data_IF_191773957537
#
_entry.id   IF_191773957537
#
_cell.length_a   1.000
_cell.length_b   1.000
_cell.length_c   1.000
_cell.angle_alpha   90.00
_cell.angle_beta   90.00
_cell.angle_gamma   90.00
#
_symmetry.space_group_name_H-M   'P 1'
#
loop_
_entity.id
_entity.type
_entity.pdbx_description
1 polymer ?
#
# COMPACT_ATOMS: atom_id res chain seq x y z
N UNK A 1 -14.05 -15.52 9.67
CA UNK A 1 -13.91 -14.70 10.73
C UNK A 1 -15.32 -15.49 11.71
N UNK A 2 -16.62 -15.65 11.00
CA UNK A 2 -17.73 -15.72 11.23
C UNK A 2 -17.94 -17.55 12.07
N UNK A 3 -17.23 -18.37 11.65
CA UNK A 3 -17.34 -20.17 11.59
C UNK A 3 -16.06 -19.57 12.74
N UNK A 4 -15.06 -19.09 12.78
CA UNK A 4 -13.90 -18.60 14.04
C UNK A 4 -14.46 -18.27 15.32
N UNK A 5 -15.69 -17.03 15.07
CA UNK A 5 -16.34 -16.93 16.42
C UNK A 5 -17.26 -17.78 17.25
N UNK A 6 -17.70 -18.01 16.41
CA UNK A 6 -19.06 -19.69 16.52
C UNK A 6 -18.56 -20.97 17.41
N UNK A 7 -17.15 -20.94 16.58
CA UNK A 7 -16.03 -22.22 17.06
C UNK A 7 -15.93 -21.94 18.27
N UNK A 8 -15.11 -20.43 18.99
CA UNK A 8 -14.64 -19.93 19.99
C UNK A 8 -15.86 -19.78 21.00
N UNK A 9 -17.04 -19.56 20.77
CA UNK A 9 -18.05 -19.84 21.71
C UNK A 9 -17.83 -18.24 21.99
N UNK A 10 -17.68 -17.26 21.20
CA UNK A 10 -17.54 -15.93 21.65
C UNK A 10 -18.26 -15.26 21.30
N UNK A 11 -18.97 -14.07 21.33
CA UNK A 11 -19.76 -12.65 20.98
C UNK A 11 -18.75 -11.72 20.17
N UNK A 12 -19.09 -11.88 18.80
CA UNK A 12 -18.68 -10.65 17.81
C UNK A 12 -18.71 -9.40 18.47
N UNK A 13 -17.67 -7.99 18.90
CA UNK A 13 -18.48 -6.79 19.74
C UNK A 13 -18.96 -6.02 18.72
N UNK A 14 -19.74 -5.12 18.69
CA UNK A 14 -20.81 -4.69 18.46
C UNK A 14 -19.94 -3.12 18.32
N UNK A 15 -19.24 -2.95 19.53
CA UNK A 15 -18.22 -1.29 19.32
C UNK A 15 -16.86 -2.06 19.65
N UNK A 16 -15.47 -0.82 19.35
CA UNK A 16 -14.40 -0.79 20.06
C UNK A 16 -13.90 0.34 20.42
N UNK A 17 -13.68 0.78 21.68
CA UNK A 17 -12.98 2.05 22.07
C UNK A 17 -14.31 3.18 21.75
N UNK A 18 -16.08 3.10 21.66
CA UNK A 18 -16.37 3.73 21.41
C UNK A 18 -17.09 4.15 20.10
N UNK A 19 -16.47 3.20 18.95
CA UNK A 19 -16.76 3.51 17.76
C UNK A 19 -17.83 1.92 17.28
N UNK A 20 -18.51 1.81 16.71
CA UNK A 20 -19.47 1.14 15.93
C UNK A 20 -18.55 0.26 14.67
N UNK A 21 -18.60 -1.37 15.44
CA UNK A 21 -18.44 -1.84 14.66
C UNK A 21 -18.93 -2.41 13.43
N UNK A 22 -18.68 -2.95 12.19
CA UNK A 22 -19.22 -3.19 11.40
C UNK A 22 -19.67 -5.05 11.29
N UNK A 23 -20.94 -5.02 11.40
CA UNK A 23 -21.45 -6.62 11.84
C UNK A 23 -20.83 -7.52 10.91
N UNK A 24 -20.66 -8.57 11.46
CA UNK A 24 -19.87 -10.09 10.24
C UNK A 24 -21.18 -10.27 9.51
N UNK A 25 -20.92 -10.38 8.23
CA UNK A 25 -21.67 -10.42 7.18
C UNK A 25 -21.73 -12.19 6.71
N UNK A 26 -20.74 -13.27 7.31
CA UNK A 26 -20.40 -13.97 7.02
C UNK A 26 -21.88 -14.91 7.72
N UNK A 27 -21.60 -15.77 6.89
CA UNK A 27 -22.58 -17.33 7.67
C UNK A 27 -21.37 -18.35 8.27
N UNK A 28 -21.36 -18.59 9.69
CA UNK A 28 -20.88 -19.95 10.09
C UNK A 28 -20.81 -21.25 8.85
N UNK A 29 -19.73 -21.77 9.05
CA UNK A 29 -19.27 -23.26 8.29
C UNK A 29 -19.66 -24.37 9.32
N UNK A 30 -19.71 -24.00 10.46
CA UNK A 30 -20.15 -25.10 11.55
C UNK A 30 -21.11 -26.18 11.44
N UNK A 31 -22.65 -25.73 11.21
CA UNK A 31 -23.41 -27.09 10.22
C UNK A 31 -22.57 -27.79 9.36
N UNK A 32 -22.22 -27.02 8.65
CA UNK A 32 -21.45 -28.10 7.10
C UNK A 32 -20.41 -28.86 7.40
N UNK A 33 -19.50 -28.85 9.18
CA UNK A 33 -18.48 -29.92 9.88
C UNK A 33 -19.53 -31.16 10.21
N UNK A 34 -20.41 -31.29 10.74
CA UNK A 34 -21.55 -32.20 10.53
C UNK A 34 -22.47 -32.21 9.56
N UNK A 35 -21.82 -32.17 8.75
CA UNK A 35 -22.42 -32.56 7.01
C UNK A 35 -23.94 -31.82 6.84
N UNK A 36 -24.57 -31.01 7.84
CA UNK A 36 -25.76 -30.61 7.56
C UNK A 36 -25.52 -29.66 6.91
N UNK A 37 -26.59 -28.99 6.37
CA UNK A 37 -27.82 -27.62 5.28
C UNK A 37 -26.88 -26.61 5.89
N UNK A 38 -26.63 -25.56 5.00
CA UNK A 38 -26.10 -24.15 5.79
C UNK A 38 -27.28 -23.59 5.59
N UNK A 39 -27.81 -23.63 5.37
CA UNK A 39 -29.44 -22.48 5.67
C UNK A 39 -29.44 -21.27 5.17
N UNK A 40 -28.15 -20.66 4.52
CA UNK A 40 -27.94 -19.26 3.84
C UNK A 40 -29.24 -18.69 3.16
N UNK A 41 -29.75 -17.94 3.88
CA UNK A 41 -30.69 -17.02 3.55
C UNK A 41 -30.17 -15.41 2.78
N UNK A 42 -28.91 -15.22 3.33
CA UNK A 42 -28.44 -13.88 2.54
C UNK A 42 -27.68 -13.84 1.42
N UNK A 43 -27.93 -12.84 0.64
CA UNK A 43 -27.31 -12.78 -0.83
C UNK A 43 -26.24 -12.79 -0.20
N UNK A 44 -24.90 -13.19 -1.35
CA UNK A 44 -23.38 -12.77 -1.75
C UNK A 44 -23.15 -12.04 -2.69
N UNK A 45 -22.32 -10.82 -1.93
CA UNK A 45 -21.91 -9.65 -2.81
C UNK A 45 -20.52 -9.89 -2.95
N UNK A 46 -19.89 -9.12 -4.06
CA UNK A 46 -18.51 -9.15 -5.02
C UNK A 46 -18.34 -7.90 -4.99
N UNK A 47 -17.53 -7.39 -4.88
CA UNK A 47 -16.30 -6.47 -5.42
C UNK A 47 -15.08 -6.39 -5.59
N UNK A 48 -14.07 -6.31 -6.78
CA UNK A 48 -12.78 -6.32 -7.13
C UNK A 48 -12.21 -5.58 -8.22
N UNK A 49 -12.17 -4.88 -7.98
CA UNK A 49 -11.31 -3.54 -8.78
C UNK A 49 -12.44 -3.19 -9.46
N UNK A 50 -13.58 -3.22 -9.27
CA UNK A 50 -14.25 -2.31 -10.23
C UNK A 50 -15.58 -3.74 -10.44
N UNK A 51 -14.82 -4.75 -10.77
CA UNK A 51 -15.83 -5.89 -11.06
C UNK A 51 -17.14 -6.02 -9.83
N UNK A 52 -18.12 -6.60 -10.30
CA UNK A 52 -19.21 -6.61 -9.24
C UNK A 52 -20.13 -8.39 -9.72
N UNK A 53 -20.13 -8.65 -8.51
CA UNK A 53 -21.71 -9.72 -8.78
C UNK A 53 -22.47 -9.64 -7.37
N UNK A 54 -23.42 -10.08 -7.67
CA UNK A 54 -24.30 -10.46 -6.41
C UNK A 54 -24.84 -11.60 -6.96
N UNK A 55 -24.82 -12.84 -6.24
CA UNK A 55 -25.50 -14.27 -6.09
C UNK A 55 -26.77 -13.76 -4.77
N UNK A 56 -27.71 -14.32 -5.24
CA UNK A 56 -29.12 -14.56 -4.35
C UNK A 56 -29.72 -16.04 -4.82
N UNK A 57 -29.84 -16.92 -4.19
CA UNK A 57 -29.97 -18.76 -4.19
C UNK A 57 -29.47 -18.69 -5.79
N UNK A 58 -30.39 -19.19 -6.75
CA UNK A 58 -29.87 -19.87 -8.46
C UNK A 58 -29.67 -18.52 -9.13
N UNK A 59 -29.91 -17.19 -8.12
CA UNK A 59 -29.68 -16.21 -9.60
C UNK A 59 -28.48 -15.48 -9.58
N UNK A 60 -27.66 -14.76 -10.15
CA UNK A 60 -26.69 -14.17 -10.20
C UNK A 60 -26.26 -12.92 -11.16
N UNK A 61 -26.31 -11.86 -11.08
CA UNK A 61 -25.92 -10.32 -11.58
C UNK A 61 -24.51 -10.51 -11.43
N UNK A 62 -23.85 -9.98 -13.06
CA UNK A 62 -21.88 -9.45 -12.65
C UNK A 62 -22.12 -8.50 -13.79
N UNK A 63 -21.35 -7.73 -13.28
CA UNK A 63 -20.40 -6.58 -14.05
C UNK A 63 -19.71 -6.37 -14.26
N UNK A 64 -18.64 -6.65 -15.19
CA UNK A 64 -17.27 -6.11 -15.41
C UNK A 64 -16.77 -4.14 -15.04
N UNK A 65 -15.95 -4.33 -14.12
CA UNK A 65 -15.73 -2.79 -14.30
C UNK A 65 -14.65 -2.60 -15.25
N UNK A 66 -14.76 -1.25 -15.24
CA UNK A 66 -13.80 -0.23 -16.03
C UNK A 66 -12.84 0.51 -15.71
N UNK A 67 -12.18 -0.07 -15.17
CA UNK A 67 -10.85 0.86 -14.45
C UNK A 67 -10.29 1.63 -15.49
N UNK A 68 -10.68 3.15 -14.82
CA UNK A 68 -9.77 4.47 -15.91
C UNK A 68 -11.18 4.90 -16.50
N UNK A 69 -12.35 4.62 -17.21
CA UNK A 69 -13.32 5.49 -17.85
C UNK A 69 -14.41 6.20 -16.69
N UNK A 70 -14.53 5.52 -15.67
CA UNK A 70 -15.76 5.83 -14.80
C UNK A 70 -17.12 5.32 -15.24
N UNK A 71 -16.87 4.44 -16.57
CA UNK A 71 -18.51 4.17 -17.13
C UNK A 71 -18.50 2.30 -16.76
N UNK A 72 -19.97 2.03 -16.31
CA UNK A 72 -19.90 0.86 -15.86
C UNK A 72 -20.44 -0.11 -17.54
N UNK A 73 -19.97 -1.24 -17.53
CA UNK A 73 -20.86 -1.97 -18.30
C UNK A 73 -21.78 -2.81 -18.09
N UNK A 74 -22.92 -2.65 -18.47
CA UNK A 74 -24.31 -3.14 -18.08
C UNK A 74 -23.91 -4.48 -17.56
N UNK A 75 -25.16 -4.48 -16.43
CA UNK A 75 -25.23 -6.04 -15.86
C UNK A 75 -25.50 -6.81 -16.30
N UNK A 76 -25.48 -8.29 -16.52
CA UNK A 76 -26.02 -9.53 -17.23
C UNK A 76 -26.42 -10.15 -15.60
N UNK A 77 -27.31 -11.03 -16.32
CA UNK A 77 -28.34 -11.78 -15.49
C UNK A 77 -28.10 -13.43 -15.98
N UNK A 78 -28.09 -14.37 -14.73
CA UNK A 78 -27.72 -15.80 -14.82
C UNK A 78 -28.56 -16.35 -13.73
N UNK A 79 -29.19 -17.52 -14.41
CA UNK A 79 -29.12 -18.91 -13.77
C UNK A 79 -28.38 -20.04 -13.37
N UNK A 80 -27.79 -20.07 -12.34
CA UNK A 80 -26.81 -20.75 -11.58
C UNK A 80 -27.30 -21.93 -11.88
N UNK A 81 -28.29 -22.42 -11.38
CA UNK A 81 -28.97 -23.60 -11.81
C UNK A 81 -28.96 -24.42 -12.99
N UNK A 82 -29.42 -23.41 -13.83
CA UNK A 82 -29.50 -24.39 -15.50
C UNK A 82 -28.43 -23.33 -16.24
N UNK A 83 -27.59 -23.23 -16.01
CA UNK A 83 -26.30 -21.99 -16.68
C UNK A 83 -25.13 -21.86 -15.84
N UNK A 84 -24.39 -22.97 -14.93
CA UNK A 84 -23.21 -22.71 -13.95
C UNK A 84 -22.23 -22.14 -14.97
N UNK A 85 -22.00 -21.88 -16.23
CA UNK A 85 -20.74 -21.26 -16.51
C UNK A 85 -21.28 -19.65 -17.36
N UNK A 86 -21.92 -19.27 -17.08
CA UNK A 86 -22.59 -17.64 -17.21
C UNK A 86 -22.45 -17.82 -19.16
N UNK A 87 -23.36 -18.56 -19.64
CA UNK A 87 -22.83 -18.67 -21.08
C UNK A 87 -23.90 -18.24 -21.73
N UNK A 88 -25.62 -17.59 -20.61
CA UNK A 88 -26.50 -17.12 -21.28
C UNK A 88 -26.77 -16.26 -20.43
N UNK A 89 -26.82 -14.94 -21.05
CA UNK A 89 -27.50 -13.86 -20.45
C UNK A 89 -28.79 -13.86 -20.68
N UNK A 90 -29.82 -13.30 -19.24
CA UNK A 90 -30.99 -13.27 -19.02
C UNK A 90 -31.14 -12.02 -18.76
N UNK A 91 -30.32 -10.70 -18.80
CA UNK A 91 -30.97 -9.52 -18.45
C UNK A 91 -31.96 -8.88 -19.35
N UNK A 92 -31.92 -9.15 -20.37
CA UNK A 92 -32.96 -7.95 -21.51
C UNK A 92 -34.44 -9.11 -21.74
N UNK A 93 -34.29 -10.79 -21.25
CA UNK A 93 -35.70 -11.06 -20.67
C UNK A 93 -36.35 -11.44 -19.37
N UNK A 94 -35.27 -10.65 -18.50
CA UNK A 94 -35.92 -10.78 -16.84
C UNK A 94 -35.58 -9.10 -16.14
N UNK A 95 -35.89 -7.99 -17.08
CA UNK A 95 -35.20 -6.91 -16.52
C UNK A 95 -35.42 -6.23 -15.31
N UNK A 96 -37.04 -6.61 -15.08
CA UNK A 96 -37.48 -6.27 -13.53
C UNK A 96 -36.29 -6.78 -12.51
N UNK A 97 -36.00 -8.29 -12.99
CA UNK A 97 -35.31 -9.16 -11.69
C UNK A 97 -34.06 -8.67 -11.60
N UNK A 98 -33.10 -8.01 -12.46
CA UNK A 98 -32.03 -7.63 -13.16
C UNK A 98 -31.75 -6.84 -12.33
N UNK A 99 -32.89 -5.25 -12.41
CA UNK A 99 -33.26 -4.04 -11.55
C UNK A 99 -33.05 -4.16 -9.87
N UNK A 100 -34.01 -4.86 -9.69
CA UNK A 100 -34.04 -5.41 -7.75
C UNK A 100 -32.53 -5.67 -7.61
N UNK A 101 -31.95 -6.47 -8.39
CA UNK A 101 -30.39 -7.59 -7.80
C UNK A 101 -29.31 -6.36 -7.77
N UNK A 102 -29.44 -5.52 -8.72
CA UNK A 102 -28.57 -4.31 -9.26
C UNK A 102 -28.93 -3.07 -8.09
N UNK A 103 -30.36 -3.13 -7.50
CA UNK A 103 -30.47 -2.08 -6.38
C UNK A 103 -29.84 -2.53 -5.26
N UNK A 104 -30.08 -3.70 -4.89
CA UNK A 104 -29.35 -4.51 -4.00
C UNK A 104 -28.13 -4.66 -3.68
N UNK A 105 -27.56 -4.60 -4.65
CA UNK A 105 -25.70 -4.38 -4.78
C UNK A 105 -25.39 -3.43 -5.07
N UNK A 106 -26.07 -2.10 -5.14
CA UNK A 106 -25.79 -0.78 -5.28
C UNK A 106 -25.86 -0.07 -2.97
N UNK A 107 -27.22 -0.54 -2.65
CA UNK A 107 -27.23 -0.09 -1.23
C UNK A 107 -26.22 -1.13 -0.34
N UNK A 108 -25.97 -2.24 -0.48
CA UNK A 108 -24.94 -3.08 0.09
C UNK A 108 -23.21 -2.27 -0.44
N UNK A 109 -23.17 -1.94 -1.44
CA UNK A 109 -22.03 -0.88 -1.87
C UNK A 109 -21.67 -0.43 -0.89
N UNK A 110 -22.72 1.01 -1.06
CA UNK A 110 -22.98 2.05 -0.38
C UNK A 110 -22.50 1.78 1.61
N UNK A 111 -23.28 0.50 2.08
CA UNK A 111 -23.37 -0.18 3.76
C UNK A 111 -21.91 -0.68 3.64
N UNK A 112 -21.28 -1.53 2.74
CA UNK A 112 -20.00 -2.20 3.09
C UNK A 112 -18.68 -1.48 2.70
N UNK A 113 -18.90 0.00 2.59
CA UNK A 113 -17.92 1.44 2.07
C UNK A 113 -17.33 0.81 0.60
N UNK A 114 -17.58 0.28 -0.24
CA UNK A 114 -17.21 -0.17 -1.51
C UNK A 114 -17.48 0.81 -2.64
N UNK A 115 -18.33 1.55 -1.97
CA UNK A 115 -18.38 3.23 -2.72
C UNK A 115 -18.46 4.47 -1.79
N UNK A 116 -18.19 5.54 -2.59
CA UNK A 116 -17.29 5.65 -3.95
C UNK A 116 -16.01 4.65 -4.06
N UNK A 117 -16.04 4.21 -4.94
CA UNK A 117 -14.64 3.53 -5.42
C UNK A 117 -13.65 4.30 -5.74
N UNK A 118 -12.39 3.61 -4.68
CA UNK A 118 -11.15 4.60 -4.96
C UNK A 118 -10.60 4.83 -6.15
N UNK A 119 -10.41 3.92 -6.97
CA UNK A 119 -10.04 4.14 -8.19
C UNK A 119 -10.36 4.72 -9.75
N UNK A 120 -11.80 5.85 -9.52
CA UNK A 120 -12.39 7.07 -10.47
C UNK A 120 -11.53 7.70 -10.96
N UNK A 121 -11.87 8.15 -12.53
CA UNK A 121 -11.18 8.96 -13.44
C UNK A 121 -10.03 9.86 -13.11
N UNK A 122 -9.95 10.12 -12.04
CA UNK A 122 -9.34 11.18 -10.96
C UNK A 122 -8.19 10.65 -10.04
N UNK A 123 -8.37 9.07 -9.76
CA UNK A 123 -7.01 8.48 -8.91
C UNK A 123 -6.24 7.95 -9.77
N UNK A 124 -5.37 8.12 -11.14
CA UNK A 124 -4.15 8.23 -11.56
C UNK A 124 -3.94 9.56 -11.39
N UNK A 125 -3.96 10.17 -10.51
CA UNK A 125 -2.84 10.99 -10.64
C UNK A 125 -1.59 11.25 -11.30
N UNK A 126 -1.45 11.53 -12.20
CA UNK A 126 -0.08 11.69 -13.07
C UNK A 126 0.80 11.54 -11.83
N UNK A 127 1.84 10.19 -12.30
CA UNK A 127 2.95 9.81 -11.36
C UNK A 127 3.57 11.23 -11.61
N UNK A 128 4.04 11.86 -10.19
CA UNK A 128 4.70 13.33 -10.24
C UNK A 128 6.11 13.16 -10.57
N UNK A 129 6.16 14.31 -12.06
CA UNK A 129 7.74 14.42 -12.63
C UNK A 129 8.31 15.20 -11.86
N UNK A 130 8.09 15.63 -10.70
CA UNK A 130 9.27 16.05 -10.03
C UNK A 130 10.83 15.59 -10.06
N UNK A 131 11.73 16.19 -9.75
CA UNK A 131 12.68 15.59 -10.38
C UNK A 131 13.71 16.73 -8.85
N UNK A 132 13.03 17.20 -8.16
CA UNK A 132 13.81 17.58 -6.53
C UNK A 132 12.51 17.87 -5.63
N UNK A 133 13.02 17.25 -4.98
CA UNK A 133 12.10 17.34 -3.56
C UNK A 133 12.91 18.17 -2.51
N UNK A 134 12.41 18.97 -1.64
CA UNK A 134 12.93 19.70 -0.40
C UNK A 134 11.88 19.93 0.94
N UNK A 135 12.43 18.81 1.70
CA UNK A 135 11.38 18.36 2.34
C UNK A 135 11.70 18.51 4.18
N UNK A 136 11.07 18.96 5.28
CA UNK A 136 11.21 19.17 6.12
C UNK A 136 10.96 17.78 7.16
N UNK A 137 11.53 17.42 8.30
CA UNK A 137 11.29 16.52 9.33
C UNK A 137 9.50 16.69 9.80
N UNK A 138 9.34 15.18 9.92
CA UNK A 138 7.23 15.13 9.00
C UNK A 138 7.11 15.23 8.46
N UNK A 139 7.38 15.49 7.26
CA UNK A 139 7.49 15.21 6.05
C UNK A 139 6.78 13.59 5.52
N UNK A 140 5.68 13.68 5.02
CA UNK A 140 4.83 12.33 4.98
C UNK A 140 4.37 12.44 3.59
N UNK A 141 4.87 12.35 2.69
CA UNK A 141 4.05 11.88 1.25
C UNK A 141 3.71 10.70 0.91
N UNK A 142 2.39 10.66 0.48
CA UNK A 142 1.63 9.17 -0.48
C UNK A 142 2.52 9.31 -1.43
N UNK A 143 2.11 7.79 -1.95
CA UNK A 143 3.38 7.29 -2.90
C UNK A 143 2.91 7.73 -4.30
N UNK A 144 1.78 8.56 -5.02
CA UNK A 144 1.81 8.85 -5.87
C UNK A 144 2.69 10.35 -6.05
N UNK A 145 3.19 11.30 -4.64
CA UNK A 145 3.21 12.43 -4.54
C UNK A 145 4.77 12.45 -4.19
N UNK A 146 5.75 10.98 -3.92
CA UNK A 146 6.79 10.74 -3.82
C UNK A 146 7.22 10.83 -4.99
N UNK A 147 8.70 10.41 -4.98
CA UNK A 147 10.19 10.92 -5.47
C UNK A 147 9.78 9.21 -6.63
N UNK A 148 9.62 9.59 -8.20
CA UNK A 148 9.22 8.07 -8.86
C UNK A 148 11.16 8.35 -9.21
N UNK A 149 11.20 7.04 -8.51
CA UNK A 149 12.51 6.69 -8.44
C UNK A 149 13.31 5.67 -9.72
N UNK A 150 12.21 5.00 -10.33
CA UNK A 150 12.23 3.79 -11.18
C UNK A 150 13.13 3.98 -12.30
N UNK A 151 14.38 3.36 -12.99
CA UNK A 151 15.09 4.15 -13.96
C UNK A 151 16.00 4.87 -13.78
N UNK A 152 16.11 5.80 -12.43
CA UNK A 152 17.02 7.47 -12.48
C UNK A 152 17.70 6.60 -11.06
N UNK A 153 18.90 7.91 -11.53
CA UNK A 153 19.47 7.48 -10.42
C UNK A 153 19.39 8.61 -9.44
N UNK A 154 19.60 8.26 -7.86
CA UNK A 154 19.14 9.23 -6.68
C UNK A 154 20.51 9.98 -6.02
N UNK A 155 19.90 10.79 -5.48
CA UNK A 155 20.84 11.43 -4.53
C UNK A 155 19.85 11.88 -3.58
N UNK A 156 20.60 11.82 -2.20
CA UNK A 156 19.64 12.69 -1.13
C UNK A 156 20.78 13.28 -0.88
N UNK A 157 20.75 14.43 0.26
CA UNK A 157 21.11 15.25 0.72
C UNK A 157 20.34 15.70 2.09
N UNK A 158 20.89 14.77 3.15
CA UNK A 158 20.12 15.71 4.73
C UNK A 158 21.38 16.37 5.69
N UNK A 159 20.87 18.10 6.00
CA UNK A 159 21.02 18.11 6.93
C UNK A 159 20.52 18.50 8.22
N UNK A 160 21.67 17.96 9.17
CA UNK A 160 21.40 18.11 10.42
C UNK A 160 21.72 19.47 11.53
N UNK A 161 20.96 19.49 12.17
CA UNK A 161 21.16 20.61 13.24
C UNK A 161 21.95 19.98 14.29
N UNK A 162 21.57 18.27 14.53
CA UNK A 162 22.33 17.81 16.02
C UNK A 162 22.03 16.13 15.21
N UNK A 163 23.17 15.49 15.49
CA UNK A 163 23.26 14.33 14.94
C UNK A 163 22.64 13.34 16.08
N UNK A 164 21.65 12.04 15.84
CA UNK A 164 20.69 11.04 16.49
C UNK A 164 20.82 9.72 15.99
N UNK A 165 20.28 8.70 16.32
CA UNK A 165 19.93 7.72 15.82
C UNK A 165 18.73 7.52 15.37
N UNK A 166 18.65 6.48 14.15
CA UNK A 166 17.16 6.42 13.61
C UNK A 166 17.11 6.69 12.26
N UNK A 167 16.20 7.01 12.02
CA UNK A 167 15.84 7.08 9.95
C UNK A 167 15.70 8.77 9.74
N UNK A 168 16.50 9.10 8.93
CA UNK A 168 16.49 10.30 8.15
C UNK A 168 15.16 10.61 7.09
N UNK A 169 15.42 9.66 6.68
CA UNK A 169 14.50 9.32 5.33
C UNK A 169 14.12 8.28 4.96
N UNK A 170 13.03 7.50 4.30
CA UNK A 170 12.59 6.06 4.11
C UNK A 170 11.62 6.85 2.57
N UNK A 171 11.54 5.67 1.97
CA UNK A 171 10.69 5.53 1.08
C UNK A 171 10.44 4.17 0.51
N UNK A 172 9.08 3.57 0.18
CA UNK A 172 8.85 2.27 0.26
C UNK A 172 8.87 1.27 1.32
N UNK A 173 9.12 0.41 0.68
CA UNK A 173 9.07 -0.97 2.39
C UNK A 173 9.60 -2.21 1.53
N UNK A 174 9.38 -3.75 2.35
CA UNK A 174 9.97 -4.90 2.21
C UNK A 174 9.83 -5.19 0.97
N UNK A 175 9.51 -5.17 0.03
CA UNK A 175 9.71 -5.42 -1.33
C UNK A 175 10.93 -4.45 -2.49
N UNK A 176 10.45 -3.25 -2.48
CA UNK A 176 11.41 -2.34 -2.88
C UNK A 176 11.71 -0.96 -2.81
N UNK A 177 12.22 -0.15 -2.17
CA UNK A 177 12.44 0.91 -1.38
C UNK A 177 13.67 1.19 -1.03
N UNK A 178 14.18 2.62 -0.12
CA UNK A 178 15.47 3.27 0.12
C UNK A 178 15.15 3.59 1.37
N UNK A 179 16.21 3.91 2.44
CA UNK A 179 16.26 4.70 3.34
C UNK A 179 17.55 5.14 3.82
N UNK A 180 17.85 6.24 4.14
CA UNK A 180 18.95 6.75 4.81
C UNK A 180 18.89 6.78 6.31
N UNK A 181 19.85 6.01 7.35
CA UNK A 181 19.79 6.48 8.76
C UNK A 181 21.00 6.32 9.08
N UNK A 182 21.07 6.85 10.62
CA UNK A 182 22.01 6.39 11.47
C UNK A 182 21.85 5.26 12.59
N UNK A 183 22.79 4.51 12.49
CA UNK A 183 22.68 3.72 13.38
C UNK A 183 24.27 2.69 13.66
N UNK A 184 24.29 3.12 15.31
CA UNK A 184 25.13 2.96 16.18
C UNK A 184 26.72 3.95 15.91
N UNK A 185 25.78 5.46 15.56
CA UNK A 185 26.58 6.78 15.24
C UNK A 185 26.74 6.90 14.10
N UNK A 186 26.78 5.72 13.14
CA UNK A 186 27.29 5.87 11.73
C UNK A 186 26.24 5.95 10.99
N UNK A 187 26.70 6.61 9.67
CA UNK A 187 25.64 6.86 8.37
C UNK A 187 25.39 5.95 7.62
N UNK A 188 24.25 4.94 7.36
CA UNK A 188 24.43 4.16 6.87
C UNK A 188 22.88 4.71 5.35
N UNK A 189 23.20 3.81 3.88
CA UNK A 189 22.58 3.65 3.39
C UNK A 189 21.32 2.35 2.79
N UNK A 190 20.19 1.98 2.53
CA UNK A 190 19.70 1.02 2.18
C UNK A 190 18.84 1.02 1.32
N UNK A 191 19.47 0.01 0.47
CA UNK A 191 17.91 -0.38 -0.50
C UNK A 191 17.31 -1.74 -0.64
N UNK A 192 16.46 -1.76 -0.79
CA UNK A 192 15.35 -3.18 -1.41
C UNK A 192 15.22 -3.38 -3.05
N UNK A 193 15.76 -4.20 -3.29
CA UNK A 193 14.96 -4.69 -4.57
C UNK A 193 15.00 -6.36 -4.53
N UNK A 194 13.32 -6.47 -4.75
CA UNK A 194 12.77 -7.86 -5.05
C UNK A 194 12.64 -8.30 -3.86
N UNK A 195 13.09 -7.51 -2.54
CA UNK A 195 12.90 -8.16 -1.22
C UNK A 195 13.84 -8.26 -0.86
N UNK A 196 15.26 -8.03 -1.65
CA UNK A 196 16.67 -8.29 -1.12
C UNK A 196 16.77 -6.76 -0.55
N UNK A 197 17.95 -7.14 0.38
CA UNK A 197 18.26 -5.37 1.16
C UNK A 197 19.75 -5.76 0.49
N UNK A 198 20.57 -4.37 0.44
CA UNK A 198 21.76 -4.52 0.07
C UNK A 198 21.69 -2.98 1.20
N UNK A 199 22.88 -3.08 2.10
CA UNK A 199 23.55 -1.71 2.57
C UNK A 199 24.78 -1.27 2.71
N UNK A 200 24.78 0.42 2.55
CA UNK A 200 26.25 0.17 2.66
C UNK A 200 26.27 1.58 4.12
N UNK A 201 27.00 0.70 5.29
CA UNK A 201 27.55 1.85 6.25
C UNK A 201 28.66 2.51 6.12
N UNK A 202 28.62 3.82 6.59
CA UNK A 202 30.28 4.47 6.99
C UNK A 202 31.06 3.89 7.99
N UNK A 203 32.52 4.12 8.12
CA UNK A 203 33.49 3.33 8.58
C UNK A 203 33.35 3.87 10.10
N UNK A 204 33.20 5.09 10.08
CA UNK A 204 33.31 5.93 11.12
C UNK A 204 32.05 6.56 11.43
N UNK A 205 31.78 6.98 13.41
CA UNK A 205 30.93 7.55 13.58
C UNK A 205 30.72 9.17 12.99
N UNK A 206 29.21 9.75 13.18
CA UNK A 206 29.05 10.90 12.22
C UNK A 206 29.58 12.14 13.87
N UNK A 207 30.32 12.89 12.95
CA UNK A 207 30.87 14.42 14.21
C UNK A 207 30.04 14.56 15.36
N UNK A 208 29.74 15.22 16.03
CA UNK A 208 29.13 15.59 17.11
C UNK A 208 29.08 17.23 16.68
N UNK A 209 27.28 17.36 16.67
CA UNK A 209 26.69 18.79 16.04
C UNK A 209 26.01 18.72 14.73
N UNK A 210 26.39 19.80 14.38
CA UNK A 210 25.63 20.10 12.83
C UNK A 210 26.62 19.11 11.85
N UNK A 211 26.05 18.55 11.04
CA UNK A 211 26.37 17.93 10.16
C UNK A 211 25.62 17.65 8.32
N UNK A 212 26.31 17.14 7.70
CA UNK A 212 25.59 17.07 6.07
C UNK A 212 25.89 15.55 5.80
N UNK A 213 24.72 15.01 5.78
CA UNK A 213 24.74 13.32 5.12
C UNK A 213 24.42 13.33 3.31
N UNK A 214 25.10 12.85 2.77
CA UNK A 214 24.57 12.50 1.63
C UNK A 214 24.41 10.87 0.89
N UNK A 215 23.88 10.09 0.14
CA UNK A 215 23.62 9.34 -0.40
C UNK A 215 23.77 9.42 -1.78
N UNK A 216 24.20 8.65 -2.78
CA UNK A 216 23.90 8.76 -4.04
C UNK A 216 24.41 7.46 -4.23
N UNK A 217 23.10 7.11 -5.26
CA UNK A 217 22.61 5.80 -5.86
C UNK A 217 23.03 6.17 -7.63
N UNK A 218 24.20 5.57 -8.33
CA UNK A 218 24.09 5.55 -9.85
C UNK A 218 23.08 4.38 -10.46
N UNK A 219 22.64 4.85 -11.78
CA UNK A 219 21.90 3.36 -12.35
C UNK A 219 22.76 2.03 -12.47
N UNK A 220 24.05 2.33 -12.34
CA UNK A 220 24.96 1.10 -12.35
C UNK A 220 24.88 0.08 -10.70
N UNK A 221 24.21 0.90 -9.58
CA UNK A 221 24.19 0.41 -8.82
C UNK A 221 25.18 1.28 -7.52
N UNK A 222 26.17 1.78 -8.30
CA UNK A 222 27.11 2.40 -7.53
C UNK A 222 26.88 3.30 -6.80
N UNK A 223 27.25 3.27 -5.25
CA UNK A 223 26.53 4.21 -4.36
C UNK A 223 27.48 4.64 -3.20
N UNK A 224 27.66 5.70 -3.17
CA UNK A 224 28.33 6.13 -2.14
C UNK A 224 28.23 7.55 -1.08
N UNK A 225 28.51 6.95 0.05
CA UNK A 225 27.74 8.10 1.15
C UNK A 225 28.95 8.96 1.62
N UNK A 226 28.65 10.61 1.93
CA UNK A 226 29.88 11.59 2.23
C UNK A 226 29.12 11.84 3.05
N UNK A 227 29.70 12.40 4.18
CA UNK A 227 29.64 13.40 5.60
C UNK A 227 30.55 14.61 5.48
N UNK A 228 29.56 15.66 5.30
CA UNK A 228 30.05 16.95 5.03
C UNK A 228 30.82 17.20 3.56
N UNK A 229 31.11 16.70 2.97
CA UNK A 229 31.40 16.09 1.57
C UNK A 229 32.58 15.72 1.27
N UNK A 230 33.01 14.92 2.24
CA UNK A 230 33.91 13.82 2.04
C UNK A 230 32.89 12.52 1.68
N UNK A 231 33.81 11.46 0.82
CA UNK A 231 33.31 10.41 0.93
C UNK A 231 33.64 9.58 2.11
N UNK A 232 33.11 8.78 2.98
CA UNK A 232 33.21 8.17 4.08
C UNK A 232 32.89 6.73 3.75
N UNK A 233 32.37 5.99 2.67
CA UNK A 233 32.60 4.78 2.20
C UNK A 233 31.80 4.20 0.61
N UNK A 234 31.93 3.70 0.02
CA UNK A 234 31.67 3.41 -1.19
C UNK A 234 31.27 1.92 -1.09
N UNK A 235 29.68 1.40 -1.68
CA UNK A 235 29.32 0.43 -1.83
C UNK A 235 28.80 0.24 -3.21
N UNK A 236 27.85 -0.99 -3.12
CA UNK A 236 27.44 -1.61 -4.83
C UNK A 236 26.06 -1.53 -4.22
N UNK A 237 25.03 -1.32 -4.66
CA UNK A 237 23.43 -2.06 -5.09
C UNK A 237 23.22 -2.75 -6.28
N UNK A 238 22.37 -3.45 -6.21
CA UNK A 238 21.72 -4.28 -7.87
C UNK A 238 21.38 -3.48 -8.90
N UNK A 239 21.29 -2.11 -8.92
CA UNK A 239 20.88 -1.09 -9.66
C UNK A 239 20.07 -0.14 -9.16
N UNK A 240 19.48 0.85 -10.20
CA UNK A 240 18.16 2.01 -9.34
C UNK A 240 17.14 1.39 -8.69
N UNK A 241 16.97 1.63 -7.62
CA UNK A 241 15.46 2.17 -7.18
C UNK A 241 14.60 1.60 -8.25
N UNK A 242 13.97 -0.08 -7.72
CA UNK A 242 12.86 0.28 -8.67
C UNK A 242 11.92 1.15 -7.99
N UNK A 243 10.24 0.79 -8.76
CA UNK A 243 8.94 1.73 -8.34
C UNK A 243 8.48 1.23 -6.71
N UNK A 244 9.03 2.12 -5.56
CA UNK A 244 9.17 1.86 -3.85
C UNK A 244 7.72 1.43 -4.10
N UNK A 245 7.48 0.71 -3.00
CA UNK A 245 6.08 0.06 -2.68
C UNK A 245 5.12 1.22 -1.91
N UNK A 246 5.57 2.07 -1.21
CA UNK A 246 5.05 2.73 -0.57
C UNK A 246 5.30 4.30 -0.81
N UNK A 247 5.01 5.06 0.31
CA UNK A 247 5.13 6.80 0.20
C UNK A 247 6.67 6.85 0.54
N UNK A 248 6.48 8.22 1.04
CA UNK A 248 8.20 8.61 1.48
C UNK A 248 7.59 9.81 2.81
N UNK A 249 8.56 9.07 4.03
CA UNK A 249 8.63 10.40 5.21
C UNK A 249 10.61 10.77 5.56
N UNK A 250 9.86 11.90 6.67
CA UNK A 250 11.36 11.92 6.74
C UNK A 250 11.25 12.19 8.15
N UNK A 251 12.26 11.90 8.96
CA UNK A 251 12.35 11.78 10.34
C UNK A 251 11.73 10.24 10.98
N UNK A 252 11.34 9.50 10.02
CA UNK A 252 11.03 7.93 10.30
C UNK A 252 10.46 7.17 8.96
N UNK A 253 10.77 6.05 9.31
CA UNK A 253 9.89 5.04 8.58
C UNK A 253 8.23 4.53 8.67
N UNK A 254 7.66 5.26 8.17
CA UNK A 254 6.21 5.21 8.55
C UNK A 254 5.23 4.25 8.28
N UNK A 255 6.14 2.95 7.17
CA UNK A 255 5.45 2.51 6.57
C UNK A 255 5.89 0.79 6.54
N UNK A 256 6.13 0.05 6.10
CA UNK A 256 7.13 -1.60 5.89
C UNK A 256 8.47 -1.31 6.12
N UNK A 257 9.12 -1.42 7.26
CA UNK A 257 10.48 -1.24 7.44
C UNK A 257 11.35 -1.40 5.93
N UNK A 258 12.00 -0.71 5.29
CA UNK A 258 13.14 -0.75 4.63
C UNK A 258 14.69 -0.94 5.06
N UNK A 259 14.48 -0.48 5.99
CA UNK A 259 15.97 -0.77 6.56
C UNK A 259 16.21 -2.16 6.96
N UNK A 260 17.44 -2.23 8.12
CA UNK A 260 17.79 -3.70 8.86
C UNK A 260 17.08 -3.28 10.07
N UNK A 261 16.38 -2.10 10.73
CA UNK A 261 15.54 -2.15 11.83
C UNK A 261 14.00 -2.22 11.95
N UNK A 262 13.87 -2.31 13.00
CA UNK A 262 12.28 -2.67 13.71
C UNK A 262 11.25 -1.72 13.50
N UNK A 263 10.32 -1.60 13.00
CA UNK A 263 9.67 -0.48 13.80
C UNK A 263 9.75 0.80 12.78
N UNK A 264 9.17 2.02 13.36
CA UNK A 264 9.22 3.37 12.86
C UNK A 264 10.58 3.78 12.76
N UNK A 265 11.33 3.86 14.21
CA UNK A 265 12.79 3.88 14.27
C UNK A 265 13.19 5.70 13.80
N UNK A 266 12.31 6.22 14.54
CA UNK A 266 11.82 7.65 14.90
C UNK A 266 13.46 8.73 15.26
N UNK A 267 14.30 9.24 14.22
CA UNK A 267 15.20 10.24 14.81
C UNK A 267 15.39 10.64 16.21
N UNK A 268 15.95 10.64 16.55
CA UNK A 268 16.29 11.17 17.75
C UNK A 268 17.45 12.28 17.80
N UNK A 269 17.74 13.13 16.59
CA UNK A 269 18.40 13.72 16.27
C UNK A 269 17.19 15.09 15.36
N UNK A 270 17.91 15.85 14.71
CA UNK A 270 17.36 17.27 14.36
C UNK A 270 17.67 17.73 12.92
N UNK A 271 16.63 17.18 12.06
CA UNK A 271 16.64 17.31 10.83
C UNK A 271 16.25 19.18 10.47
N UNK A 272 17.20 19.70 9.89
CA UNK A 272 16.95 21.04 9.13
C UNK A 272 16.16 20.48 7.67
N UNK A 273 16.50 19.87 6.96
CA UNK A 273 16.22 19.49 5.68
C UNK A 273 16.66 18.82 4.94
N UNK A 274 15.68 17.93 4.18
CA UNK A 274 16.45 16.92 3.20
C UNK A 274 16.02 17.07 1.59
N UNK A 275 17.17 16.84 0.99
CA UNK A 275 17.27 17.14 -0.32
C UNK A 275 17.13 16.22 -1.36
N UNK A 276 16.40 15.64 -2.27
CA UNK A 276 16.45 14.30 -3.32
C UNK A 276 16.07 14.76 -4.40
N UNK A 277 17.22 14.63 -5.17
CA UNK A 277 17.31 14.82 -6.68
C UNK A 277 17.26 13.51 -7.72
N UNK A 278 16.61 13.17 -8.63
CA UNK A 278 16.33 12.27 -9.53
C UNK A 278 17.02 12.35 -10.89
N UNK A 279 18.20 11.82 -11.37
CA UNK A 279 19.22 12.38 -12.32
C UNK A 279 18.12 11.11 -13.53
N UNK A 280 19.21 11.42 -14.82
CA UNK A 280 18.57 10.84 -15.80
C UNK A 280 19.24 9.45 -15.96
#
# INVERSE_FOLDING_TARGET
MATCVDLGGVNYPSEREGEVITPLEGTSLQPAFAAKELGRDKPIFWEHEGNCALRDGQWKIVRKGNMGSGENTPWELYDMQADRTELHDLAAKMPDRLKTMANAWEAYALHAKAKPWPWGANSRKKANKKRKFELKTGADLPKPDAPQTDGKSLSIEAKLTSVGEGVIVAQGGVTHGYTLYVQDGKPSFSMRHKGTMTTVTGDAPLPSGACAISATLALSGDTVLSVNGEEVVRGKAPGSVATPADGLSVGQDSGDPVGPYQGSQEFQGKIDRVTIKLGM
#
